data_IF_803263568690
#
_entry.id   IF_803263568690
#
_cell.length_a   1.000
_cell.length_b   1.000
_cell.length_c   1.000
_cell.angle_alpha   90.00
_cell.angle_beta   90.00
_cell.angle_gamma   90.00
#
_symmetry.space_group_name_H-M   'P 1'
#
loop_
_entity.id
_entity.type
_entity.pdbx_description
1 polymer ?
#
# COMPACT_ATOMS: atom_id res chain seq x y z
N UNK A 1 -6.76 5.86 20.12
CA UNK A 1 -7.82 5.38 19.69
C UNK A 1 -8.28 3.97 20.61
N UNK A 2 -8.87 3.36 21.87
CA UNK A 2 -8.60 2.18 22.23
C UNK A 2 -8.38 1.28 21.49
N UNK A 3 -7.82 0.16 21.96
CA UNK A 3 -7.15 -1.16 21.43
C UNK A 3 -8.20 -1.95 21.64
N UNK A 4 -8.65 -2.54 21.01
CA UNK A 4 -9.49 -4.16 21.28
C UNK A 4 -8.61 -5.25 22.49
N UNK A 5 -9.18 -5.67 23.75
CA UNK A 5 -8.02 -6.23 24.38
C UNK A 5 -8.48 -8.13 23.77
N UNK A 6 -8.96 -8.17 22.46
CA UNK A 6 -8.88 -9.27 21.82
C UNK A 6 -9.13 -9.30 19.92
N UNK A 7 -8.36 -9.89 19.22
CA UNK A 7 -8.14 -9.44 17.82
C UNK A 7 -8.42 -10.90 16.97
N UNK A 8 -9.72 -11.02 16.66
CA UNK A 8 -10.44 -11.54 15.64
C UNK A 8 -9.10 -11.79 14.83
N UNK A 9 -8.35 -13.19 14.40
CA UNK A 9 -7.70 -13.14 13.40
C UNK A 9 -8.26 -13.64 12.22
N UNK A 10 -9.26 -13.74 11.52
CA UNK A 10 -9.92 -13.57 10.36
C UNK A 10 -9.75 -11.97 9.85
N UNK A 11 -10.70 -10.84 10.78
CA UNK A 11 -10.53 -9.91 11.02
C UNK A 11 -9.76 -9.23 10.53
N UNK A 12 -8.29 -9.82 11.07
CA UNK A 12 -7.41 -9.40 10.94
C UNK A 12 -6.39 -9.35 9.89
N UNK A 13 -7.17 -10.99 9.02
CA UNK A 13 -6.32 -11.18 8.38
C UNK A 13 -7.16 -10.44 6.66
N UNK A 14 -8.53 -10.36 6.96
CA UNK A 14 -9.05 -9.52 5.79
C UNK A 14 -8.58 -8.21 5.79
N UNK A 15 -8.06 -7.30 6.87
CA UNK A 15 -7.75 -6.01 7.02
C UNK A 15 -6.22 -5.91 6.51
N UNK A 16 -5.33 -6.73 7.01
CA UNK A 16 -3.93 -6.67 6.19
C UNK A 16 -3.91 -6.99 4.44
N UNK A 17 -5.11 -8.15 4.31
CA UNK A 17 -4.84 -8.17 3.05
C UNK A 17 -5.83 -6.66 1.96
N UNK A 18 -6.30 -6.23 2.08
CA UNK A 18 -7.13 -5.32 1.98
C UNK A 18 -6.08 -3.85 2.03
N UNK A 19 -4.87 -3.65 3.34
CA UNK A 19 -4.17 -2.98 3.32
C UNK A 19 -2.67 -3.49 2.02
N UNK A 20 -2.80 -4.33 1.83
CA UNK A 20 -1.66 -4.99 1.08
C UNK A 20 -2.29 -4.58 -0.26
N UNK A 21 -3.12 -4.88 -0.76
CA UNK A 21 -3.65 -4.70 -1.89
C UNK A 21 -3.83 -2.98 -2.38
N UNK A 22 -4.08 -2.71 -1.72
CA UNK A 22 -3.97 -0.77 -1.40
C UNK A 22 -2.43 -0.26 -2.12
N UNK A 23 -1.38 -1.15 -1.04
CA UNK A 23 -0.18 -0.61 -0.92
C UNK A 23 0.59 -1.19 -2.40
N UNK A 24 0.06 -2.79 -3.11
CA UNK A 24 0.22 -3.12 -4.16
C UNK A 24 0.04 -2.39 -6.02
N UNK A 25 -1.06 -1.72 -5.48
CA UNK A 25 -1.42 -0.92 -6.75
C UNK A 25 -0.84 0.78 -6.54
N UNK A 26 -0.88 1.59 -4.92
CA UNK A 26 0.36 2.47 -5.10
C UNK A 26 1.76 2.71 -5.24
N UNK A 27 2.32 1.11 -4.83
CA UNK A 27 3.64 0.79 -5.59
C UNK A 27 3.96 0.72 -6.75
N UNK A 28 3.05 0.01 -7.47
CA UNK A 28 2.57 -0.14 -8.53
C UNK A 28 2.93 1.22 -9.63
N UNK A 29 2.00 2.24 -8.93
CA UNK A 29 1.63 3.33 -9.05
C UNK A 29 3.04 4.43 -9.30
N UNK A 30 3.69 4.37 -8.59
CA UNK A 30 5.26 4.91 -7.79
C UNK A 30 6.36 4.54 -9.15
N UNK A 31 6.18 2.90 -9.09
CA UNK A 31 7.01 2.95 -9.59
C UNK A 31 7.16 3.27 -11.33
N UNK A 32 5.73 3.50 -12.27
CA UNK A 32 5.87 4.10 -13.16
C UNK A 32 5.53 5.58 -13.49
N UNK A 33 5.27 6.22 -12.24
CA UNK A 33 5.45 7.61 -11.92
C UNK A 33 7.07 7.83 -12.15
N UNK A 34 7.81 7.03 -11.78
CA UNK A 34 9.68 6.49 -11.11
C UNK A 34 10.03 6.78 -13.10
N UNK A 35 9.33 5.91 -13.48
CA UNK A 35 10.07 6.04 -14.94
C UNK A 35 9.41 6.80 -15.79
N UNK A 36 8.10 7.38 -15.34
CA UNK A 36 7.77 8.90 -16.76
C UNK A 36 8.13 9.88 -16.72
N UNK A 37 8.25 10.06 -15.30
CA UNK A 37 9.20 11.26 -14.48
C UNK A 37 11.13 11.44 -14.46
N UNK A 38 11.36 10.37 -14.59
CA UNK A 38 12.80 10.09 -14.41
C UNK A 38 13.94 11.41 -14.81
N UNK A 39 13.50 11.97 -15.95
CA UNK A 39 14.47 13.03 -16.99
C UNK A 39 13.86 14.35 -16.73
N UNK A 40 13.48 14.54 -15.37
CA UNK A 40 12.27 15.69 -14.98
C UNK A 40 13.28 16.20 -13.82
N UNK A 41 12.81 17.50 -13.65
CA UNK A 41 13.23 17.97 -12.28
C UNK A 41 12.93 17.44 -10.94
N UNK A 42 11.90 16.29 -11.07
CA UNK A 42 11.57 16.22 -9.75
C UNK A 42 11.79 15.08 -10.06
N UNK A 43 12.54 14.62 -11.18
CA UNK A 43 12.50 12.79 -10.87
C UNK A 43 13.41 12.12 -9.96
N UNK A 44 14.88 12.85 -9.62
CA UNK A 44 15.32 12.16 -8.25
C UNK A 44 14.44 11.81 -6.80
N UNK A 45 13.75 12.91 -6.36
CA UNK A 45 12.79 12.89 -5.69
C UNK A 45 11.80 11.75 -5.16
N UNK A 46 11.04 11.64 -6.71
CA UNK A 46 10.34 10.73 -6.70
C UNK A 46 10.53 8.94 -7.02
N UNK A 47 11.74 9.39 -7.24
CA UNK A 47 12.87 8.20 -7.36
C UNK A 47 12.92 7.41 -5.38
N UNK A 48 13.66 8.60 -4.93
CA UNK A 48 13.24 8.08 -3.39
C UNK A 48 12.27 8.11 -3.03
N UNK A 49 10.94 8.14 -2.96
CA UNK A 49 9.92 8.08 -2.51
C UNK A 49 9.18 6.83 -3.04
N UNK A 50 9.24 6.46 -4.63
CA UNK A 50 9.09 5.14 -5.09
C UNK A 50 9.72 4.16 -4.75
N UNK A 51 11.26 4.13 -4.36
CA UNK A 51 12.22 3.29 -3.33
C UNK A 51 11.46 2.93 -1.96
N UNK A 52 11.29 3.73 -1.29
CA UNK A 52 10.53 3.60 0.23
C UNK A 52 9.22 3.18 0.08
N UNK A 53 8.82 3.56 -0.84
CA UNK A 53 7.43 2.53 -1.24
C UNK A 53 7.07 1.37 -1.33
N UNK A 54 8.44 0.76 -2.07
CA UNK A 54 8.84 -0.37 -2.44
C UNK A 54 9.14 -1.78 -0.89
N UNK A 55 9.95 -0.37 -0.17
CA UNK A 55 10.36 -1.39 0.85
C UNK A 55 9.42 -1.01 2.29
N UNK A 56 8.61 -0.66 2.24
CA UNK A 56 7.04 -0.24 3.02
C UNK A 56 6.31 -1.45 2.34
N UNK A 57 5.96 -1.69 1.57
CA UNK A 57 5.43 -2.71 0.67
C UNK A 57 5.45 -4.23 1.11
N UNK A 58 7.51 -4.67 0.84
CA UNK A 58 7.70 -5.89 1.68
C UNK A 58 8.14 -6.01 3.06
N UNK A 59 7.84 -4.84 3.52
CA UNK A 59 7.74 -4.44 4.96
C UNK A 59 6.41 -5.13 5.37
N UNK A 60 5.34 -4.90 4.58
CA UNK A 60 4.15 -5.15 5.14
C UNK A 60 4.16 -6.82 4.71
N UNK A 61 4.43 -7.38 3.47
CA UNK A 61 4.30 -8.74 3.16
C UNK A 61 4.94 -9.73 4.37
N UNK A 62 6.35 -8.92 4.89
CA UNK A 62 7.17 -9.88 5.86
C UNK A 62 5.89 -9.72 7.45
N UNK A 63 5.68 -8.20 7.74
CA UNK A 63 4.87 -8.86 8.60
C UNK A 63 3.68 -9.89 8.83
N UNK A 64 2.79 -9.71 7.60
CA UNK A 64 2.01 -10.23 7.45
C UNK A 64 2.03 -12.08 7.72
N UNK A 65 3.27 -12.30 6.70
CA UNK A 65 3.78 -13.95 7.12
C UNK A 65 4.22 -13.96 8.31
N UNK A 66 4.88 -13.36 8.91
CA UNK A 66 5.56 -13.93 10.14
C UNK A 66 3.88 -13.62 11.00
N UNK A 67 2.98 -13.21 11.26
CA UNK A 67 1.73 -13.50 12.12
C UNK A 67 0.69 -14.38 11.35
N UNK A 68 1.39 -15.25 10.31
CA UNK A 68 0.73 -16.45 9.71
C UNK A 68 -0.70 -16.15 9.24
N UNK A 69 -0.73 -15.36 8.63
CA UNK A 69 -1.90 -14.44 8.01
C UNK A 69 -2.03 -14.38 6.80
N UNK A 70 -1.23 -14.89 5.71
CA UNK A 70 -0.97 -14.83 4.34
C UNK A 70 -2.46 -15.73 3.70
N UNK A 71 -3.05 -15.01 2.92
CA UNK A 71 -3.65 -15.43 2.11
C UNK A 71 -3.44 -16.20 1.01
N UNK A 72 -4.18 -17.39 0.20
CA UNK A 72 -3.83 -18.03 -0.66
C UNK A 72 -4.61 -16.85 -2.50
N UNK A 73 -5.05 -16.51 -2.05
CA UNK A 73 -5.54 -15.23 -2.99
C UNK A 73 -4.99 -13.70 -2.83
N UNK A 74 -3.95 -13.59 -2.77
CA UNK A 74 -3.26 -12.44 -3.70
C UNK A 74 -3.80 -12.44 -4.97
N UNK A 75 -4.42 -13.58 -5.74
CA UNK A 75 -4.55 -13.31 -7.09
C UNK A 75 -5.77 -12.79 -7.54
N UNK A 76 -6.86 -11.94 -6.47
CA UNK A 76 -7.84 -11.15 -7.24
C UNK A 76 -7.96 -9.87 -6.86
N UNK A 77 -7.17 -9.71 -5.97
CA UNK A 77 -6.24 -7.96 -5.45
C UNK A 77 -5.86 -7.98 -6.98
N UNK A 78 -5.14 -8.97 -7.41
CA UNK A 78 -3.86 -8.40 -8.62
C UNK A 78 -4.53 -7.53 -9.57
N UNK A 79 -5.76 -8.81 -9.99
CA UNK A 79 -6.78 -8.68 -11.30
C UNK A 79 -7.31 -7.09 -11.00
N UNK A 80 -7.97 -6.58 -9.85
CA UNK A 80 -9.09 -5.54 -9.92
C UNK A 80 -7.89 -4.19 -9.69
N UNK A 81 -6.82 -3.98 -9.37
CA UNK A 81 -5.97 -3.18 -9.49
C UNK A 81 -5.73 -3.27 -10.84
N UNK A 82 -5.66 -3.73 -11.58
CA UNK A 82 -4.95 -4.03 -13.54
C UNK A 82 -5.97 -3.50 -14.14
N UNK A 83 -7.56 -3.47 -13.44
CA UNK A 83 -8.65 -2.58 -14.42
C UNK A 83 -8.86 -1.06 -13.94
N UNK A 84 -9.10 -0.99 -12.29
CA UNK A 84 -8.47 0.07 -12.25
C UNK A 84 -7.51 1.23 -12.51
N UNK A 85 -6.40 1.04 -12.26
CA UNK A 85 -5.24 1.81 -13.03
C UNK A 85 -5.11 1.72 -14.56
N UNK A 86 -6.49 0.50 -14.56
CA UNK A 86 -6.27 0.94 -16.20
C UNK A 86 -6.70 2.17 -17.20
N UNK A 87 -7.74 2.72 -16.62
CA UNK A 87 -8.62 3.78 -16.71
C UNK A 87 -8.02 5.44 -15.97
N UNK A 88 -7.39 5.75 -14.84
CA UNK A 88 -6.33 6.30 -14.68
C UNK A 88 -5.51 7.17 -15.51
N UNK A 89 -5.07 5.75 -16.48
CA UNK A 89 -3.90 5.33 -17.50
C UNK A 89 -4.41 5.55 -18.84
N UNK A 90 -5.39 6.32 -19.10
CA UNK A 90 -5.26 6.69 -20.73
C UNK A 90 -4.68 8.51 -20.65
N UNK A 91 -3.27 7.51 -21.40
CA UNK A 91 -1.97 7.89 -22.09
C UNK A 91 -1.11 8.51 -21.27
N UNK A 92 -0.08 8.03 -20.55
CA UNK A 92 1.47 8.88 -20.86
C UNK A 92 1.83 9.47 -21.51
N UNK A 93 1.38 9.56 -23.28
CA UNK A 93 1.50 10.63 -24.30
C UNK A 93 0.26 11.40 -24.35
N UNK A 94 -0.24 11.88 -23.82
CA UNK A 94 -1.33 12.95 -23.46
C UNK A 94 -0.79 14.33 -22.20
N UNK A 95 0.01 13.29 -21.53
CA UNK A 95 0.42 13.76 -19.79
C UNK A 95 1.52 14.69 -20.11
N UNK A 96 2.24 15.30 -21.33
CA UNK A 96 2.87 16.11 -21.43
C UNK A 96 2.25 17.55 -21.79
N UNK A 97 0.76 17.16 -22.05
CA UNK A 97 0.19 17.99 -22.45
C UNK A 97 -0.50 19.88 -21.05
N UNK A 98 -0.69 18.99 -20.33
CA UNK A 98 -0.61 19.48 -18.99
C UNK A 98 -0.14 19.89 -17.80
N UNK A 99 0.59 20.68 -17.13
CA UNK A 99 1.49 21.19 -16.32
C UNK A 99 0.82 20.35 -14.80
N UNK A 100 -0.64 20.46 -14.88
CA UNK A 100 -1.27 20.33 -13.66
C UNK A 100 -1.22 18.32 -13.59
N UNK A 101 -1.04 17.45 -14.07
CA UNK A 101 -1.09 16.33 -14.27
C UNK A 101 0.23 15.59 -13.36
N UNK A 102 1.54 16.17 -13.39
CA UNK A 102 2.18 15.53 -12.30
C UNK A 102 2.07 15.86 -11.06
N UNK A 103 1.39 17.01 -10.78
CA UNK A 103 0.74 17.39 -9.67
C UNK A 103 -0.10 16.86 -8.81
N UNK A 104 -0.90 16.28 -9.72
CA UNK A 104 -2.15 15.46 -9.08
C UNK A 104 -1.89 14.02 -8.82
N UNK A 105 -0.64 13.49 -9.51
CA UNK A 105 0.07 12.50 -9.35
C UNK A 105 1.03 11.94 -8.05
N UNK A 106 1.19 13.15 -7.53
CA UNK A 106 1.84 13.45 -6.42
C UNK A 106 1.00 13.66 -5.28
N UNK A 107 0.03 14.20 -5.63
CA UNK A 107 -1.25 14.39 -4.48
C UNK A 107 -1.64 13.03 -4.07
N UNK A 108 -2.13 12.32 -5.46
CA UNK A 108 -2.82 11.00 -5.14
C UNK A 108 -1.60 10.02 -4.36
N UNK A 109 -0.59 10.44 -5.13
CA UNK A 109 0.52 9.24 -3.99
C UNK A 109 1.01 9.80 -2.79
N UNK A 110 1.16 11.13 -2.27
CA UNK A 110 1.15 11.56 -0.73
C UNK A 110 -0.67 11.43 -0.21
N UNK A 111 -1.43 11.09 -0.63
CA UNK A 111 -2.76 10.91 -0.21
C UNK A 111 -2.30 9.39 0.11
N UNK A 112 -2.00 8.55 -0.62
CA UNK A 112 -2.05 7.50 -0.32
C UNK A 112 -0.82 6.96 0.47
N UNK A 113 0.52 7.25 1.12
CA UNK A 113 1.19 7.62 1.50
C UNK A 113 0.57 7.28 3.23
N UNK A 114 -0.37 8.55 3.42
CA UNK A 114 -0.88 8.99 4.44
C UNK A 114 -1.92 8.28 4.98
N UNK A 115 -2.48 7.82 3.87
CA UNK A 115 -3.67 6.38 4.39
C UNK A 115 -2.96 5.78 4.98
N UNK A 116 -2.26 5.00 4.66
CA UNK A 116 -0.96 3.81 5.25
C UNK A 116 -0.75 4.02 6.71
N UNK A 117 -0.75 5.11 7.27
CA UNK A 117 0.14 5.47 8.51
C UNK A 117 -1.29 5.03 9.45
N UNK A 118 -2.26 5.09 9.41
CA UNK A 118 -3.35 4.55 10.27
C UNK A 118 -3.24 2.64 10.30
N UNK A 119 -2.52 1.92 9.21
CA UNK A 119 -1.95 0.62 9.26
C UNK A 119 -0.54 0.31 10.33
N UNK A 120 0.26 1.24 10.22
CA UNK A 120 1.18 1.08 11.25
C UNK A 120 1.13 1.71 12.67
N UNK A 121 0.16 2.69 12.74
CA UNK A 121 -0.23 2.73 14.18
C UNK A 121 -1.02 1.72 14.45
N UNK A 122 -2.33 1.21 13.89
CA UNK A 122 -2.91 -0.01 14.59
C UNK A 122 -2.04 -1.11 14.50
N UNK A 123 -1.09 -1.73 13.95
CA UNK A 123 -0.02 -2.73 13.81
C UNK A 123 0.89 -2.33 15.49
N UNK A 124 1.19 -1.00 15.59
CA UNK A 124 1.67 -0.88 16.73
C UNK A 124 1.22 -0.54 17.96
N UNK A 125 0.10 -0.07 18.26
CA UNK A 125 -0.36 -0.36 19.41
C UNK A 125 -1.27 -1.71 19.31
N UNK A 126 -1.57 -2.37 18.45
CA UNK A 126 -1.84 -3.83 18.68
C UNK A 126 -1.01 -5.06 18.71
N UNK A 127 0.40 -4.20 19.04
CA UNK A 127 1.55 -5.34 19.32
C UNK A 127 1.74 -6.50 20.34
N UNK A 128 0.92 -5.93 21.60
CA UNK A 128 0.95 -7.13 22.92
C UNK A 128 0.03 -8.33 22.02
N UNK A 129 -1.38 -7.55 21.67
CA UNK A 129 -2.69 -8.86 21.45
C UNK A 129 -2.06 -9.94 19.93
N UNK A 130 -1.30 -9.22 19.28
CA UNK A 130 -0.69 -9.79 17.95
C UNK A 130 0.49 -11.36 18.32
N UNK A 131 0.71 -10.89 20.17
CA UNK A 131 1.59 -11.97 20.12
C UNK A 131 1.20 -13.63 19.83
N UNK A 132 1.96 -14.77 19.50
CA UNK A 132 1.20 -15.83 19.41
C UNK A 132 1.10 -16.49 21.03
N UNK A 133 -0.62 -16.40 21.44
CA UNK A 133 -0.21 -17.34 22.82
C UNK A 133 -1.67 -16.25 23.46
N UNK A 134 -1.46 -14.96 23.16
CA UNK A 134 -1.85 -14.33 24.38
C UNK A 134 -3.19 -13.11 23.83
N UNK A 135 -3.55 -12.87 22.84
CA UNK A 135 -4.89 -12.10 22.26
C UNK A 135 -5.30 -12.83 20.76
N UNK A 136 -5.10 -13.09 20.11
CA UNK A 136 -5.32 -13.69 19.09
C UNK A 136 -6.32 -14.92 19.18
N UNK A 137 -7.60 -14.93 18.71
CA UNK A 137 -8.49 -15.98 18.90
C UNK A 137 -9.03 -16.45 17.78
N UNK A 138 -9.55 -17.81 17.34
CA UNK A 138 -9.86 -18.83 16.24
C UNK A 138 -10.90 -18.20 16.52
N UNK A 139 -12.25 -17.26 15.74
CA UNK A 139 -13.61 -17.12 16.24
C UNK A 139 -14.72 -18.46 15.80
#
# INVERSE_FOLDING_TARGET
MPVPSSIDRRVLRTYLADHLTGATAGRARAQKMKQWYGDTEIGPELAVVADEIDEEHRHLEGVIDRLGLRQPVVLRAVARAGEAAGRLKTNGRGLMRSPMTPLLEIELLRGAVNAKQGLWQTLADCGEALRPGDGIHEG
#
